data_IF_222498331845
#
_entry.id   IF_222498331845
#
_cell.length_a   1.000
_cell.length_b   1.000
_cell.length_c   1.000
_cell.angle_alpha   90.00
_cell.angle_beta   90.00
_cell.angle_gamma   90.00
#
_symmetry.space_group_name_H-M   'P 1'
#
loop_
_entity.id
_entity.type
_entity.pdbx_description
1 polymer ?
#
# COMPACT_ATOMS: atom_id res chain seq x y z
N UNK A 1 10.18 -9.42 -14.90
CA UNK A 1 9.11 -8.67 -15.15
C UNK A 1 8.52 -8.29 -13.72
N UNK A 2 8.53 -7.09 -13.20
CA UNK A 2 8.01 -6.90 -11.53
C UNK A 2 6.36 -6.68 -11.80
N UNK A 3 6.03 -7.32 -10.78
CA UNK A 3 4.40 -7.10 -10.67
C UNK A 3 3.45 -5.85 -9.42
N UNK A 4 3.17 -5.38 -9.42
CA UNK A 4 2.18 -4.45 -8.60
C UNK A 4 1.38 -4.73 -7.97
N UNK A 5 0.92 -4.20 -6.58
CA UNK A 5 1.74 -2.88 -6.34
C UNK A 5 2.78 -2.66 -6.10
N UNK A 6 3.29 -4.13 -5.39
CA UNK A 6 4.71 -3.82 -4.70
C UNK A 6 6.37 -3.18 -4.88
N UNK A 7 6.18 -3.19 -6.55
CA UNK A 7 7.12 -2.45 -7.12
C UNK A 7 6.92 -1.18 -6.89
N UNK A 8 5.88 -0.78 -7.28
CA UNK A 8 5.82 0.97 -7.32
C UNK A 8 5.89 1.18 -5.84
N UNK A 9 5.29 0.67 -5.18
CA UNK A 9 5.82 1.19 -3.41
C UNK A 9 6.91 1.15 -2.94
N UNK A 10 7.55 -0.22 -3.48
CA UNK A 10 8.76 0.10 -3.07
C UNK A 10 9.88 1.23 -3.01
N UNK A 11 9.65 1.17 -4.38
CA UNK A 11 10.05 2.38 -5.12
C UNK A 11 10.10 3.92 -4.92
N UNK A 12 8.56 4.13 -4.24
CA UNK A 12 8.53 5.52 -3.29
C UNK A 12 8.91 5.54 -2.17
N UNK A 13 8.66 4.00 -1.45
CA UNK A 13 9.68 4.05 0.32
C UNK A 13 10.94 4.24 -0.21
N UNK A 14 11.58 4.56 -0.97
CA UNK A 14 13.31 4.84 -1.32
C UNK A 14 13.80 2.96 -1.33
N UNK A 15 13.36 2.70 -2.42
CA UNK A 15 13.96 1.44 -3.03
C UNK A 15 14.07 0.19 -2.00
N UNK A 16 14.09 -1.00 -2.32
CA UNK A 16 14.41 -2.22 -1.78
C UNK A 16 15.27 -2.19 -0.58
N UNK A 17 16.45 -1.92 -0.63
CA UNK A 17 17.59 -1.71 0.70
C UNK A 17 16.81 -1.37 1.74
N UNK A 18 16.44 0.15 1.79
CA UNK A 18 15.53 0.99 3.20
C UNK A 18 14.38 0.48 3.53
N UNK A 19 13.48 -0.61 2.42
CA UNK A 19 12.66 -1.21 3.44
C UNK A 19 12.43 -2.42 3.41
N UNK A 20 14.05 -3.42 2.66
CA UNK A 20 14.16 -4.33 3.67
C UNK A 20 15.08 -4.24 5.04
N UNK A 21 15.55 -2.73 5.12
CA UNK A 21 15.93 -2.35 6.68
C UNK A 21 14.87 -1.92 7.72
N UNK A 22 13.64 -1.17 6.71
CA UNK A 22 12.58 -1.36 7.32
C UNK A 22 11.86 -1.86 8.45
N UNK A 23 11.83 -2.99 7.45
CA UNK A 23 10.95 -4.54 7.71
C UNK A 23 12.37 -5.52 8.59
N UNK A 24 13.14 -5.22 8.78
CA UNK A 24 14.01 -6.32 9.73
C UNK A 24 14.26 -7.74 8.49
N UNK A 25 14.68 -7.59 7.76
CA UNK A 25 14.25 -8.65 6.28
C UNK A 25 15.28 -8.86 5.51
N UNK A 26 16.00 -10.09 4.88
CA UNK A 26 16.73 -9.75 3.71
C UNK A 26 16.27 -8.58 2.65
N UNK A 27 17.23 -8.36 1.86
CA UNK A 27 16.76 -7.68 0.69
C UNK A 27 16.15 -8.52 -0.48
N UNK A 28 16.43 -9.65 -0.65
CA UNK A 28 16.20 -10.80 -1.65
C UNK A 28 14.50 -11.41 -1.05
N UNK A 29 13.94 -10.87 -0.18
CA UNK A 29 12.95 -11.34 0.08
C UNK A 29 12.27 -9.71 0.10
N UNK A 30 12.09 -8.82 0.28
CA UNK A 30 11.64 -7.68 -0.28
C UNK A 30 11.62 -7.54 -2.07
N UNK A 31 12.41 -8.02 -2.47
CA UNK A 31 12.89 -8.31 -4.32
C UNK A 31 11.88 -9.08 -4.63
N UNK A 32 11.65 -10.69 -3.81
CA UNK A 32 10.55 -11.28 -4.23
C UNK A 32 8.90 -10.71 -4.11
N UNK A 33 8.76 -9.99 -3.33
CA UNK A 33 7.29 -9.05 -3.19
C UNK A 33 6.72 -8.78 -4.59
N UNK A 34 7.87 -8.48 -5.29
CA UNK A 34 7.64 -8.14 -7.10
C UNK A 34 7.26 -9.30 -8.19
N UNK A 35 7.47 -10.41 -7.53
CA UNK A 35 7.34 -11.01 -8.42
C UNK A 35 6.33 -12.22 -8.13
N UNK A 36 6.06 -13.19 -9.56
CA UNK A 36 4.78 -13.72 -9.71
C UNK A 36 5.13 -14.82 -8.83
N UNK A 37 4.07 -15.55 -7.64
CA UNK A 37 4.07 -16.88 -7.27
C UNK A 37 4.67 -17.96 -7.70
N UNK A 38 4.18 -17.83 -9.02
CA UNK A 38 5.48 -19.06 -9.78
C UNK A 38 6.71 -19.26 -9.85
N UNK A 39 7.41 -18.00 -9.86
CA UNK A 39 8.82 -17.63 -8.89
C UNK A 39 8.78 -17.23 -7.82
N UNK A 40 8.27 -18.21 -6.90
CA UNK A 40 8.39 -18.06 -5.46
C UNK A 40 8.12 -16.60 -4.74
N UNK A 41 7.26 -15.95 -5.71
CA UNK A 41 6.66 -14.41 -4.79
C UNK A 41 5.59 -14.95 -4.57
N UNK A 42 5.37 -13.43 -4.37
CA UNK A 42 3.83 -12.88 -3.44
C UNK A 42 2.49 -12.88 -4.85
N UNK A 43 2.99 -12.95 -5.60
CA UNK A 43 1.87 -12.25 -6.80
C UNK A 43 2.11 -10.77 -7.26
N UNK A 44 2.66 -10.05 -6.50
CA UNK A 44 2.29 -8.31 -6.65
C UNK A 44 2.48 -7.67 -5.52
N UNK A 45 2.09 -9.08 -4.14
CA UNK A 45 1.50 -8.48 -3.04
C UNK A 45 2.10 -8.22 -1.54
N UNK A 46 2.47 -7.32 -1.04
CA UNK A 46 2.92 -7.56 0.34
C UNK A 46 2.26 -8.63 1.30
N UNK A 47 3.11 -9.15 1.83
CA UNK A 47 2.65 -9.92 3.08
C UNK A 47 1.70 -8.91 4.19
N UNK A 48 0.59 -9.37 4.66
CA UNK A 48 -0.51 -8.46 5.15
C UNK A 48 0.44 -8.06 6.78
N UNK A 49 1.37 -8.77 7.23
CA UNK A 49 2.09 -8.56 8.59
C UNK A 49 2.67 -7.15 8.26
N UNK A 50 3.09 -7.06 6.97
CA UNK A 50 4.21 -5.66 6.87
C UNK A 50 3.64 -4.96 6.44
N UNK A 51 2.11 -4.47 6.16
CA UNK A 51 1.51 -3.77 5.28
C UNK A 51 1.45 -1.99 6.54
N UNK A 52 0.82 -2.45 7.81
CA UNK A 52 0.67 -1.61 8.88
C UNK A 52 2.37 -0.51 9.00
N UNK A 53 3.40 -1.80 9.17
CA UNK A 53 4.54 -0.84 9.14
C UNK A 53 5.15 -0.47 7.97
N UNK A 54 4.95 -0.77 7.21
CA UNK A 54 5.11 -0.24 5.74
C UNK A 54 3.82 1.62 5.59
N UNK A 55 2.69 1.38 5.97
CA UNK A 55 1.75 2.90 6.08
C UNK A 55 2.56 3.42 7.25
N UNK A 56 2.97 3.01 8.16
CA UNK A 56 3.75 3.95 9.82
C UNK A 56 5.01 4.55 8.67
N UNK A 57 6.07 3.58 7.63
CA UNK A 57 7.14 4.20 7.33
C UNK A 57 6.76 5.35 6.57
N UNK A 58 5.66 5.02 5.58
CA UNK A 58 5.33 6.17 4.35
C UNK A 58 4.88 7.50 5.22
N UNK A 59 4.45 7.85 6.76
CA UNK A 59 4.32 8.90 7.39
C UNK A 59 5.37 9.35 7.52
N UNK A 60 6.03 8.48 8.11
CA UNK A 60 8.04 9.08 9.37
C UNK A 60 8.80 9.55 7.38
N UNK A 61 8.13 8.96 6.59
CA UNK A 61 8.88 9.88 4.97
C UNK A 61 7.95 11.31 4.53
N UNK A 62 7.41 11.32 5.60
CA UNK A 62 6.32 12.57 5.03
C UNK A 62 5.47 12.42 3.55
N UNK A 63 5.67 11.09 3.05
CA UNK A 63 4.91 10.88 1.99
C UNK A 63 3.45 9.76 1.70
N UNK A 64 2.79 10.39 2.94
CA UNK A 64 1.51 9.20 3.77
C UNK A 64 0.70 8.41 2.39
N UNK A 65 0.92 6.93 2.32
CA UNK A 65 0.91 6.19 1.15
C UNK A 65 -0.60 5.66 1.63
N UNK A 66 -2.05 5.63 0.97
CA UNK A 66 -3.11 5.00 1.25
C UNK A 66 -3.64 4.02 1.40
N UNK A 67 -4.37 3.15 2.15
CA UNK A 67 -3.89 1.41 2.42
C UNK A 67 -4.05 1.00 1.06
N UNK A 68 -5.38 1.04 -0.06
CA UNK A 68 -5.46 0.91 -1.46
C UNK A 68 -3.97 0.62 -2.51
N UNK A 69 -3.20 1.35 -2.19
CA UNK A 69 -2.03 1.00 -2.64
C UNK A 69 -1.31 0.08 -2.30
N UNK A 70 -1.17 -0.75 -0.99
CA UNK A 70 -0.99 -1.99 -0.61
C UNK A 70 -1.63 -3.42 -1.05
N UNK A 71 -3.10 -3.41 -0.96
CA UNK A 71 -3.61 -4.42 -1.22
C UNK A 71 -4.17 -4.52 -2.26
N UNK A 72 -4.28 -3.48 -3.56
CA UNK A 72 -5.24 -3.36 -4.49
C UNK A 72 -4.22 -3.46 -5.67
N UNK A 73 -4.53 -3.76 -7.05
CA UNK A 73 -4.02 -3.26 -8.31
C UNK A 73 -4.21 -2.39 -8.65
N UNK A 74 -3.47 -1.68 -9.53
CA UNK A 74 -3.81 -0.26 -10.22
C UNK A 74 -5.12 -0.58 -11.03
N UNK A 75 -5.72 -1.55 -11.60
CA UNK A 75 -6.90 -1.75 -12.30
C UNK A 75 -8.07 -1.85 -11.54
N UNK A 76 -8.09 -2.51 -10.39
CA UNK A 76 -8.60 -2.74 -9.25
C UNK A 76 -9.20 -1.41 -8.35
N UNK A 77 -8.08 -0.66 -8.23
CA UNK A 77 -8.06 0.99 -8.08
C UNK A 77 -8.81 1.84 -8.85
N UNK A 78 -8.41 1.93 -10.29
CA UNK A 78 -9.27 2.38 -11.46
C UNK A 78 -10.93 1.89 -11.17
N UNK A 79 -10.89 0.85 -11.09
CA UNK A 79 -12.22 0.05 -11.27
C UNK A 79 -13.20 0.31 -10.00
N UNK A 80 -12.63 0.46 -8.58
CA UNK A 80 -13.41 1.50 -7.50
C UNK A 80 -13.26 2.90 -8.03
N UNK A 81 -12.99 3.58 -8.23
CA UNK A 81 -13.18 4.88 -8.37
C UNK A 81 -14.41 5.01 -9.47
N UNK A 82 -14.24 4.23 -10.21
CA UNK A 82 -15.28 4.70 -11.18
C UNK A 82 -16.93 4.08 -10.97
N UNK A 83 -16.68 3.17 -9.79
CA UNK A 83 -17.73 2.35 -8.99
C UNK A 83 -18.44 3.35 -8.12
N UNK A 84 -17.88 3.99 -6.90
CA UNK A 84 -17.77 4.85 -6.06
C UNK A 84 -17.57 6.24 -6.56
N UNK A 85 -18.63 6.93 -7.26
CA UNK A 85 -18.12 8.51 -7.74
C UNK A 85 -17.79 9.40 -6.23
N UNK A 86 -16.67 10.43 -6.52
CA UNK A 86 -15.92 11.11 -4.65
C UNK A 86 -17.30 11.76 -3.71
N UNK A 87 -18.78 11.68 -4.35
CA UNK A 87 -20.24 12.25 -3.66
C UNK A 87 -20.34 12.05 -2.60
N UNK A 88 -19.94 10.93 -1.82
CA UNK A 88 -20.23 9.53 -0.46
C UNK A 88 -19.36 10.57 0.70
N UNK A 89 -18.09 11.08 0.35
CA UNK A 89 -17.60 11.97 1.48
C UNK A 89 -17.93 13.22 2.18
N UNK A 90 -18.83 13.78 1.35
CA UNK A 90 -19.69 15.02 1.77
C UNK A 90 -20.67 15.65 2.65
N UNK A 91 -21.16 14.15 3.09
CA UNK A 91 -22.34 14.22 3.86
C UNK A 91 -22.15 14.23 5.30
N UNK A 92 -21.48 13.52 5.82
CA UNK A 92 -21.38 13.10 6.90
C UNK A 92 -20.55 14.24 8.21
N UNK A 93 -20.40 15.46 8.19
CA UNK A 93 -19.74 16.16 9.11
C UNK A 93 -21.39 17.19 9.13
N UNK A 94 -22.46 16.70 9.52
CA UNK A 94 -23.33 17.86 10.16
C UNK A 94 -24.26 17.08 10.86
N UNK A 95 -24.32 16.06 12.64
CA UNK A 95 -24.95 16.28 13.42
C UNK A 95 -23.99 16.81 14.42
N UNK A 96 -23.82 17.79 14.80
CA UNK A 96 -24.43 19.11 15.76
C UNK A 96 -24.46 17.88 17.01
N UNK A 97 -24.02 19.10 17.97
CA UNK A 97 -24.01 19.10 19.31
C UNK A 97 -24.43 17.92 20.18
N UNK A 98 -23.50 17.29 20.98
CA UNK A 98 -23.72 16.39 21.76
C UNK A 98 -23.40 16.98 23.03
N UNK A 99 -24.43 18.19 23.78
CA UNK A 99 -23.95 18.58 25.18
C UNK A 99 -24.29 17.46 25.93
N UNK A 100 -23.19 17.49 27.11
CA UNK A 100 -23.56 16.61 27.65
C UNK A 100 -24.55 16.28 28.90
#
# INVERSE_FOLDING_TARGET
MHLEPAASVINELGGVAVVAERLKVDPTTVRRFRYAASNSGTGGFFPARYIFQLLLFSHELGRPLPLERFVLTPEQREHLAQSFPKTWTASSRKSEGFTP
#
